data_IF_989728228191
#
_entry.id   IF_989728228191
#
_cell.length_a   1.000
_cell.length_b   1.000
_cell.length_c   1.000
_cell.angle_alpha   90.00
_cell.angle_beta   90.00
_cell.angle_gamma   90.00
#
_symmetry.space_group_name_H-M   'P 1'
#
loop_
_entity.id
_entity.type
_entity.pdbx_description
1 polymer ?
#
# COMPACT_ATOMS: atom_id res chain seq x y z
N UNK A 1 29.74 -14.30 -14.37
CA UNK A 1 28.23 -13.91 -14.00
C UNK A 1 27.59 -12.94 -15.64
N UNK A 2 26.40 -14.02 -16.00
CA UNK A 2 26.13 -13.49 -17.28
C UNK A 2 25.45 -11.86 -16.94
N UNK A 3 25.36 -11.12 -17.87
CA UNK A 3 24.62 -9.83 -17.87
C UNK A 3 23.11 -10.11 -17.59
N UNK A 4 23.03 -11.38 -18.50
CA UNK A 4 21.60 -11.76 -18.04
C UNK A 4 20.84 -11.71 -16.93
N UNK A 5 21.83 -12.30 -15.79
CA UNK A 5 21.07 -12.97 -14.91
C UNK A 5 21.35 -12.24 -13.59
N UNK A 6 22.11 -11.29 -14.06
CA UNK A 6 21.86 -9.73 -13.47
C UNK A 6 20.45 -8.68 -13.35
N UNK A 7 20.45 -8.63 -14.88
CA UNK A 7 18.96 -8.29 -15.23
C UNK A 7 17.99 -8.70 -14.59
N UNK A 8 17.65 -10.28 -14.49
CA UNK A 8 16.82 -10.98 -14.30
C UNK A 8 16.25 -10.94 -12.73
N UNK A 9 17.73 -11.04 -11.95
CA UNK A 9 17.81 -10.50 -10.49
C UNK A 9 17.13 -9.38 -10.27
N UNK A 10 17.41 -8.07 -11.35
CA UNK A 10 17.18 -6.64 -10.73
C UNK A 10 15.54 -6.67 -11.03
N UNK A 11 14.95 -7.26 -11.89
CA UNK A 11 13.21 -7.83 -12.16
C UNK A 11 12.83 -8.19 -11.21
N UNK A 12 12.93 -8.86 -10.19
CA UNK A 12 12.56 -9.58 -8.72
C UNK A 12 12.76 -8.49 -7.82
N UNK A 13 13.40 -7.44 -7.65
CA UNK A 13 13.28 -6.18 -6.75
C UNK A 13 12.31 -5.55 -7.21
N UNK A 14 11.31 -5.70 -6.37
CA UNK A 14 10.23 -4.20 -6.20
C UNK A 14 11.09 -3.16 -5.56
N UNK A 15 10.95 -1.96 -6.37
CA UNK A 15 11.63 -0.71 -5.74
C UNK A 15 11.03 -0.73 -4.24
N UNK A 16 9.97 -0.51 -4.08
CA UNK A 16 9.60 -0.50 -2.49
C UNK A 16 9.18 -1.30 -1.89
N UNK A 17 10.43 -1.10 -0.61
CA UNK A 17 9.95 -2.37 0.80
C UNK A 17 9.10 -1.84 1.59
N UNK A 18 9.23 -3.42 2.64
CA UNK A 18 8.07 -3.34 3.52
C UNK A 18 9.47 -3.01 4.82
N UNK A 19 9.69 -1.50 5.16
CA UNK A 19 10.66 -1.48 6.66
C UNK A 19 10.69 -2.57 7.82
N UNK A 20 11.84 -2.67 7.65
CA UNK A 20 12.29 -3.82 8.79
C UNK A 20 11.79 -3.46 10.05
N UNK A 21 11.87 -2.11 10.34
CA UNK A 21 11.63 -1.52 11.73
C UNK A 21 11.07 -0.23 11.59
N UNK A 22 9.88 0.25 12.73
CA UNK A 22 9.78 1.85 12.47
C UNK A 22 10.49 2.38 13.07
N UNK A 23 11.00 3.09 12.40
CA UNK A 23 12.03 4.50 12.71
C UNK A 23 11.42 5.98 12.82
N UNK A 24 11.97 6.57 13.54
CA UNK A 24 11.35 8.04 13.58
C UNK A 24 11.24 8.72 12.40
N UNK A 25 12.06 8.50 11.37
CA UNK A 25 11.67 9.04 10.47
C UNK A 25 10.02 8.55 9.40
N UNK A 26 10.20 7.35 9.67
CA UNK A 26 8.74 6.96 9.25
C UNK A 26 7.46 6.92 10.18
N UNK A 27 7.88 7.50 11.60
CA UNK A 27 6.61 7.98 12.20
C UNK A 27 6.53 9.01 11.84
N UNK A 28 7.53 10.38 12.00
CA UNK A 28 7.23 11.43 11.14
C UNK A 28 6.92 11.46 9.99
N UNK A 29 6.64 10.22 9.38
CA UNK A 29 6.32 10.52 7.71
C UNK A 29 4.13 9.81 8.01
N UNK A 30 4.36 8.82 9.03
CA UNK A 30 3.12 8.91 8.90
C UNK A 30 2.31 9.89 10.44
N UNK A 31 3.18 10.40 10.59
CA UNK A 31 2.28 11.47 11.78
C UNK A 31 1.88 12.70 10.37
N UNK A 32 2.78 12.32 9.37
CA UNK A 32 1.95 13.87 8.67
C UNK A 32 0.58 13.31 7.90
N UNK A 33 0.37 12.31 7.65
CA UNK A 33 -0.68 11.67 7.13
C UNK A 33 -2.15 11.47 7.95
N UNK A 34 -1.62 10.70 8.86
CA UNK A 34 -2.67 10.42 9.95
C UNK A 34 -2.44 10.64 11.24
N UNK A 35 -3.61 10.59 11.91
CA UNK A 35 -3.24 11.02 13.82
C UNK A 35 -3.00 9.42 14.50
N UNK A 36 -2.98 8.60 13.32
CA UNK A 36 -2.49 7.34 14.13
C UNK A 36 -0.97 6.78 13.85
N UNK A 37 -0.90 5.37 14.92
CA UNK A 37 0.36 4.99 14.77
C UNK A 37 0.65 3.51 14.09
N UNK A 38 2.05 3.71 13.00
CA UNK A 38 1.24 2.48 12.31
C UNK A 38 2.14 1.42 12.87
N UNK A 39 1.57 0.08 12.29
CA UNK A 39 1.57 -1.16 12.62
C UNK A 39 2.16 -2.29 11.81
N UNK A 40 3.11 -3.17 12.35
CA UNK A 40 2.79 -4.33 11.63
C UNK A 40 1.86 -5.20 11.76
N UNK A 41 1.42 -5.70 10.71
CA UNK A 41 0.39 -7.13 10.31
C UNK A 41 0.90 -8.02 9.50
N UNK A 42 0.32 -8.92 9.87
CA UNK A 42 1.04 -10.40 8.94
C UNK A 42 -0.13 -9.96 7.39
N UNK A 43 0.17 -10.68 6.45
CA UNK A 43 0.01 -10.45 4.94
C UNK A 43 -0.51 -12.42 5.03
N UNK A 44 -1.54 -12.49 4.52
CA UNK A 44 -1.48 -13.73 4.26
C UNK A 44 -2.78 -13.78 3.00
N UNK A 45 -2.64 -13.82 2.35
CA UNK A 45 -3.22 -13.31 0.70
C UNK A 45 -4.07 -14.60 0.51
N UNK A 46 -5.30 -14.07 0.11
CA UNK A 46 -6.86 -14.77 -0.69
C UNK A 46 -6.05 -15.69 -1.25
N UNK A 47 -6.80 -16.86 -1.40
CA UNK A 47 -6.48 -17.92 -3.04
C UNK A 47 -7.38 -17.48 -4.35
N UNK A 48 -7.15 -16.69 -5.32
CA UNK A 48 -7.56 -16.25 -6.89
C UNK A 48 -8.06 -14.27 -5.96
N UNK A 49 -6.69 -14.07 -5.06
CA UNK A 49 -6.75 -12.40 -5.08
C UNK A 49 -6.01 -12.12 -6.31
N UNK A 50 -6.57 -10.79 -6.91
CA UNK A 50 -5.74 -9.99 -7.53
C UNK A 50 -4.78 -8.68 -6.93
N UNK A 51 -3.95 -8.86 -7.34
CA UNK A 51 -3.06 -7.57 -7.23
C UNK A 51 -3.85 -6.23 -7.35
N UNK A 52 -3.81 -5.40 -6.75
CA UNK A 52 -4.41 -4.08 -6.53
C UNK A 52 -5.89 -3.62 -6.37
N UNK A 53 -6.41 -5.01 -6.08
CA UNK A 53 -7.86 -4.86 -5.38
C UNK A 53 -8.38 -4.97 -4.06
N UNK A 54 -7.58 -4.04 -3.00
CA UNK A 54 -7.46 -4.58 -2.00
C UNK A 54 -8.63 -4.17 -1.29
N UNK A 55 -9.24 -3.78 -1.75
CA UNK A 55 -11.03 -3.16 -1.17
C UNK A 55 -11.76 -4.28 -1.43
N UNK A 56 -11.90 -4.90 -2.45
CA UNK A 56 -12.76 -6.10 -3.11
C UNK A 56 -12.09 -7.26 -2.23
N UNK A 57 -10.78 -7.48 -1.99
CA UNK A 57 -10.36 -8.68 -1.70
C UNK A 57 -10.98 -8.92 -0.07
N UNK A 58 -10.93 -7.30 0.80
CA UNK A 58 -11.35 -7.35 2.09
C UNK A 58 -12.85 -7.77 1.88
N UNK A 59 -13.80 -7.23 1.23
CA UNK A 59 -15.36 -7.19 1.25
C UNK A 59 -15.48 -8.51 0.59
N UNK A 60 -14.48 -9.56 0.32
CA UNK A 60 -14.69 -11.12 -0.35
C UNK A 60 -14.26 -12.01 1.25
N UNK A 61 -13.35 -11.07 1.67
CA UNK A 61 -12.83 -11.98 3.63
C UNK A 61 -14.19 -11.75 4.28
N UNK A 62 -14.44 -10.22 4.42
CA UNK A 62 -16.38 -9.87 5.46
C UNK A 62 -17.13 -10.91 4.82
N UNK A 63 -17.27 -11.23 3.35
CA UNK A 63 -18.77 -12.02 3.32
C UNK A 63 -18.53 -13.01 3.86
N UNK A 64 -17.12 -13.88 3.81
CA UNK A 64 -16.76 -15.54 4.18
C UNK A 64 -16.68 -15.45 5.40
N UNK A 65 -16.29 -14.70 6.45
CA UNK A 65 -15.64 -15.13 7.87
C UNK A 65 -16.19 -13.86 8.62
N UNK A 66 -17.21 -12.42 8.28
CA UNK A 66 -17.50 -11.61 9.06
C UNK A 66 -16.32 -10.96 9.17
N UNK A 67 -16.24 -9.50 10.11
CA UNK A 67 -15.40 -8.93 10.73
C UNK A 67 -15.89 -7.41 9.99
N UNK A 68 -15.05 -7.08 9.70
CA UNK A 68 -15.10 -5.40 8.86
C UNK A 68 -13.58 -4.89 8.24
N UNK A 69 -14.13 -4.31 7.41
CA UNK A 69 -13.01 -3.39 6.35
C UNK A 69 -12.17 -2.18 7.38
N UNK A 70 -10.92 -2.22 7.55
CA UNK A 70 -9.96 -0.98 8.03
C UNK A 70 -9.30 -0.05 7.17
N UNK A 71 -9.46 1.17 6.56
CA UNK A 71 -8.97 1.91 5.58
C UNK A 71 -7.80 2.16 5.80
N UNK A 72 -7.15 2.31 5.45
CA UNK A 72 -5.47 3.08 5.57
C UNK A 72 -4.28 3.23 4.48
N UNK A 73 -3.07 3.06 5.16
CA UNK A 73 -2.12 3.22 3.89
C UNK A 73 -0.68 2.15 4.66
N UNK A 74 -0.64 1.28 3.29
CA UNK A 74 0.44 0.63 2.99
C UNK A 74 1.55 1.70 3.09
N UNK A 75 2.52 1.86 3.93
CA UNK A 75 3.93 2.19 4.05
C UNK A 75 5.00 1.43 3.79
N UNK A 76 5.23 2.15 2.75
CA UNK A 76 6.91 1.53 1.94
C UNK A 76 8.03 2.11 2.24
N UNK A 77 9.11 1.83 1.90
CA UNK A 77 10.52 2.75 2.39
C UNK A 77 11.46 1.88 1.46
N UNK A 78 11.87 3.58 0.62
CA UNK A 78 13.55 2.85 0.26
C UNK A 78 14.44 3.72 0.52
N UNK A 79 15.59 3.36 2.09
CA UNK A 79 16.34 4.42 2.31
C UNK A 79 17.11 5.17 1.17
N UNK A 80 17.37 6.48 1.72
CA UNK A 80 17.82 7.45 0.90
C UNK A 80 17.09 7.53 0.10
N UNK A 81 15.90 7.63 -0.16
CA UNK A 81 15.25 7.92 -1.83
C UNK A 81 14.04 8.57 -1.28
N UNK A 82 13.00 7.12 -0.97
CA UNK A 82 11.83 8.15 -0.40
C UNK A 82 10.79 6.64 0.37
N UNK A 83 9.74 7.87 0.99
CA UNK A 83 8.36 6.69 1.63
C UNK A 83 7.47 7.11 0.58
N UNK A 84 6.83 5.90 0.30
CA UNK A 84 5.40 5.63 0.18
C UNK A 84 4.29 5.37 0.66
N UNK A 85 3.24 5.70 0.91
CA UNK A 85 1.62 5.75 1.39
C UNK A 85 0.52 5.03 0.23
N UNK A 86 0.89 3.93 0.40
CA UNK A 86 -0.29 3.17 -0.71
C UNK A 86 -1.40 3.12 0.10
N UNK A 87 -2.77 3.59 -0.83
CA UNK A 87 -4.17 3.62 0.07
C UNK A 87 -4.30 2.41 0.21
N UNK A 88 -4.68 1.64 1.03
CA UNK A 88 -4.97 0.42 1.15
C UNK A 88 -6.14 -0.10 2.17
N UNK A 89 -6.35 -1.69 1.89
CA UNK A 89 -7.52 -1.91 3.10
C UNK A 89 -6.77 -3.10 3.14
N UNK A 90 -7.34 -3.13 4.93
CA UNK A 90 -7.00 -4.56 5.45
C UNK A 90 -8.27 -5.08 6.27
N UNK A 91 -8.47 -6.26 6.32
CA UNK A 91 -9.45 -6.93 7.29
C UNK A 91 -8.97 -6.96 8.80
N UNK A 92 -10.08 -6.55 9.13
CA UNK A 92 -10.13 -6.26 10.65
C UNK A 92 -10.84 -7.91 10.96
N UNK A 93 -10.04 -8.85 11.81
CA UNK A 93 -11.31 -9.87 12.55
C UNK A 93 -12.43 -9.67 13.70
N UNK A 94 -12.62 -10.67 14.14
CA UNK A 94 -14.15 -10.43 15.04
C UNK A 94 -13.47 -10.18 16.33
N UNK A 95 -12.07 -10.33 16.21
CA UNK A 95 -11.55 -9.97 17.82
C UNK A 95 -10.42 -8.91 17.48
N UNK A 96 -10.69 -8.07 16.65
CA UNK A 96 -10.08 -6.88 16.53
C UNK A 96 -8.59 -6.81 15.75
N UNK A 97 -8.13 -8.28 15.49
CA UNK A 97 -6.48 -8.33 14.75
C UNK A 97 -6.99 -8.33 13.29
N UNK A 98 -5.65 -7.45 12.91
CA UNK A 98 -5.51 -6.44 11.53
C UNK A 98 -5.09 -8.03 10.50
N UNK A 99 -5.33 -8.25 9.55
CA UNK A 99 -4.38 -8.87 8.48
C UNK A 99 -4.76 -8.13 7.32
N UNK A 100 -3.38 -8.30 6.42
CA UNK A 100 -3.57 -7.72 4.89
C UNK A 100 -4.31 -8.96 4.39
N UNK A 101 -5.22 -9.36 3.46
CA UNK A 101 -5.82 -10.30 2.80
C UNK A 101 -5.42 -10.07 1.36
N UNK A 102 -4.83 -8.91 0.98
CA UNK A 102 -4.18 -8.92 -0.35
C UNK A 102 -2.98 -9.53 -0.62
N UNK A 103 -2.74 -9.86 -2.05
CA UNK A 103 -1.13 -10.08 -2.48
C UNK A 103 -0.30 -9.43 -2.68
N UNK A 104 0.58 -9.10 -2.46
CA UNK A 104 1.73 -8.25 -2.17
C UNK A 104 2.66 -8.97 -3.22
N UNK A 105 3.56 -7.68 -3.66
CA UNK A 105 4.33 -7.93 -4.98
C UNK A 105 5.87 -8.80 -4.03
N UNK A 106 6.06 -9.84 -4.43
CA UNK A 106 7.01 -10.78 -3.78
C UNK A 106 6.47 -11.58 -2.60
N UNK A 107 5.38 -11.79 -2.37
CA UNK A 107 4.76 -12.72 -1.52
C UNK A 107 5.34 -12.47 0.34
N UNK A 108 5.41 -11.06 0.25
CA UNK A 108 5.87 -10.26 1.32
C UNK A 108 4.50 -11.36 2.53
N UNK A 109 4.85 -12.05 3.80
CA UNK A 109 4.02 -12.34 5.28
C UNK A 109 3.80 -10.89 6.19
N UNK A 110 4.56 -9.95 5.56
CA UNK A 110 4.37 -8.86 6.85
C UNK A 110 4.35 -7.50 5.99
N UNK A 111 3.36 -6.69 6.37
CA UNK A 111 3.24 -5.02 5.72
C UNK A 111 3.45 -4.20 7.05
N UNK A 112 3.78 -2.83 7.06
CA UNK A 112 3.33 -1.75 7.85
C UNK A 112 2.18 -1.03 7.34
N UNK A 113 1.23 -0.79 8.33
CA UNK A 113 0.06 -0.25 7.96
C UNK A 113 0.20 1.17 9.12
N UNK A 114 -1.08 1.74 7.96
CA UNK A 114 -0.70 2.91 8.89
C UNK A 114 -2.35 3.16 8.98
N UNK A 115 -3.66 2.87 10.11
CA UNK A 115 -4.87 3.22 10.25
C UNK A 115 -5.15 4.38 10.09
N UNK A 116 -6.56 4.84 8.93
CA UNK A 116 -6.74 6.08 8.80
C UNK A 116 -7.94 6.33 9.28
N UNK A 117 -8.48 6.94 10.76
CA UNK A 117 -9.85 6.87 10.95
C UNK A 117 -10.82 8.02 10.66
N UNK A 118 -9.94 8.85 9.73
CA UNK A 118 -10.89 9.73 9.13
C UNK A 118 -11.34 9.20 7.75
N UNK A 119 -10.86 8.08 7.10
CA UNK A 119 -11.32 7.66 5.83
C UNK A 119 -12.68 6.21 6.53
N UNK A 120 -13.91 7.55 6.85
CA UNK A 120 -15.28 6.84 6.90
C UNK A 120 -16.99 7.58 6.41
N UNK A 121 -16.54 7.65 4.61
CA UNK A 121 -17.76 8.42 3.87
C UNK A 121 -17.48 8.31 2.76
N UNK A 122 -16.83 8.36 2.02
CA UNK A 122 -17.15 7.73 0.39
C UNK A 122 -16.33 7.33 -0.22
N UNK A 123 -16.82 5.81 -0.70
CA UNK A 123 -16.26 5.00 -1.40
C UNK A 123 -15.82 5.41 -2.79
N UNK A 124 -16.30 6.71 -3.22
CA UNK A 124 -16.52 7.10 -4.73
C UNK A 124 -15.12 7.96 -5.06
N UNK A 125 -14.40 8.31 -4.27
CA UNK A 125 -13.23 8.96 -4.43
C UNK A 125 -12.15 8.30 -4.02
N UNK A 126 -10.97 7.58 -4.95
CA UNK A 126 -9.68 6.86 -4.44
C UNK A 126 -8.47 7.64 -4.34
N UNK A 127 -7.96 8.12 -2.88
CA UNK A 127 -6.61 8.82 -2.29
C UNK A 127 -5.63 7.96 -3.34
N UNK A 128 -4.69 9.36 -3.73
CA UNK A 128 -3.86 9.00 -4.62
C UNK A 128 -2.98 8.73 -3.42
N UNK A 129 -1.50 8.05 -3.97
CA UNK A 129 -0.34 6.89 -3.02
C UNK A 129 0.54 8.80 -3.02
N UNK A 130 1.13 8.45 -1.89
CA UNK A 130 1.84 9.79 -0.96
C UNK A 130 2.88 9.50 -1.17
N UNK A 131 4.03 10.79 -1.78
CA UNK A 131 5.50 10.17 -1.90
C UNK A 131 6.03 11.17 -0.89
N UNK A 132 6.82 10.76 -0.15
CA UNK A 132 7.35 11.89 0.39
C UNK A 132 9.12 11.45 0.19
N UNK A 133 10.04 12.83 0.15
CA UNK A 133 11.54 12.14 0.14
C UNK A 133 12.63 11.45 1.36
N UNK A 134 13.05 10.88 1.40
CA UNK A 134 13.68 10.56 1.76
C UNK A 134 15.47 10.96 2.19
N UNK A 135 16.06 12.00 2.30
CA UNK A 135 17.06 12.15 2.16
C UNK A 135 16.76 13.64 1.06
N UNK A 136 17.70 14.61 0.88
CA UNK A 136 18.20 15.72 -0.13
C UNK A 136 18.51 16.08 -1.32
N UNK A 137 18.92 14.58 -1.74
CA UNK A 137 19.46 15.03 -3.72
C UNK A 137 18.38 15.31 -4.29
N UNK A 138 19.01 16.21 -5.36
CA UNK A 138 17.93 16.25 -6.02
C UNK A 138 17.45 15.57 -7.00
N UNK A 139 17.88 14.43 -7.70
CA UNK A 139 17.12 12.90 -7.78
C UNK A 139 16.15 12.56 -7.05
N UNK A 140 16.26 12.44 -5.99
CA UNK A 140 15.07 11.72 -4.60
C UNK A 140 14.28 12.89 -5.23
N UNK A 141 14.52 14.40 -4.52
CA UNK A 141 13.19 15.40 -4.63
C UNK A 141 12.68 15.07 -6.42
N UNK A 142 13.45 15.33 -7.00
CA UNK A 142 12.63 15.12 -8.84
C UNK A 142 11.58 13.82 -8.92
N UNK A 143 12.71 12.32 -8.13
CA UNK A 143 11.98 11.62 -8.17
C UNK A 143 10.34 11.79 -7.56
N UNK A 144 10.06 11.97 -6.23
CA UNK A 144 8.91 12.24 -5.19
C UNK A 144 7.94 13.52 -6.36
N UNK A 145 8.92 14.71 -6.52
CA UNK A 145 7.40 15.18 -7.41
C UNK A 145 7.38 15.06 -8.64
N UNK A 146 7.76 14.07 -9.41
CA UNK A 146 7.20 13.70 -10.90
C UNK A 146 6.38 12.54 -10.38
N UNK A 147 6.52 12.12 -9.35
CA UNK A 147 6.32 10.83 -8.69
C UNK A 147 4.01 10.84 -8.13
N UNK A 148 4.75 12.73 -7.69
CA UNK A 148 3.18 12.81 -6.62
C UNK A 148 2.27 13.22 -8.27
N UNK A 149 2.75 14.32 -9.02
CA UNK A 149 2.29 14.69 -10.26
C UNK A 149 1.91 13.23 -10.90
N UNK A 150 2.69 12.71 -11.04
CA UNK A 150 1.81 11.09 -11.93
C UNK A 150 0.73 10.87 -10.85
N UNK A 151 0.77 10.45 -9.89
CA UNK A 151 -0.42 9.93 -9.16
C UNK A 151 -1.89 11.05 -9.07
N UNK A 152 -1.41 12.10 -9.25
CA UNK A 152 -2.77 13.44 -9.51
C UNK A 152 -2.74 13.35 -10.68
N UNK A 153 -2.46 12.82 -11.84
CA UNK A 153 -3.22 12.51 -13.43
C UNK A 153 -4.19 11.22 -13.27
N UNK A 154 -2.91 10.21 -12.60
CA UNK A 154 -3.73 8.51 -12.56
C UNK A 154 -5.12 8.92 -12.24
N UNK A 155 -5.09 9.53 -11.33
CA UNK A 155 -6.99 9.81 -10.86
C UNK A 155 -8.31 10.23 -11.60
N UNK A 156 -7.26 11.21 -12.66
CA UNK A 156 -8.19 11.81 -13.95
C UNK A 156 -8.44 10.49 -15.03
N UNK A 157 -7.28 9.69 -15.23
CA UNK A 157 -7.22 8.56 -16.35
C UNK A 157 -7.92 7.77 -16.03
N UNK A 158 -8.28 7.33 -14.60
CA UNK A 158 -8.80 5.92 -14.32
C UNK A 158 -10.22 5.69 -14.48
N UNK A 159 -10.52 5.29 -15.59
CA UNK A 159 -11.44 4.56 -16.33
C UNK A 159 -11.93 3.67 -14.79
N UNK A 160 -12.99 4.08 -14.73
CA UNK A 160 -13.50 3.30 -13.28
C UNK A 160 -14.27 1.75 -13.96
N UNK A 161 -13.82 0.70 -13.22
CA UNK A 161 -14.28 -0.77 -13.67
C UNK A 161 -15.28 -1.09 -13.64
N UNK A 162 -15.21 -1.12 -14.86
CA UNK A 162 -16.87 -1.97 -15.15
C UNK A 162 -16.71 -3.29 -14.56
N UNK A 163 -17.42 -3.48 -13.57
CA UNK A 163 -17.59 -4.44 -12.17
C UNK A 163 -18.87 -5.20 -13.62
N UNK A 164 -18.77 -6.29 -14.39
CA UNK A 164 -19.23 -7.08 -15.05
C UNK A 164 -19.88 -7.94 -13.73
N UNK A 165 -20.90 -7.60 -13.61
CA UNK A 165 -21.79 -8.55 -12.73
C UNK A 165 -21.90 -9.99 -13.92
N UNK A 166 -21.13 -10.85 -13.39
CA UNK A 166 -21.44 -12.29 -14.12
C UNK A 166 -23.03 -13.00 -13.55
N UNK A 167 -23.80 -12.63 -13.98
CA UNK A 167 -24.84 -13.06 -14.01
C UNK A 167 -24.86 -14.29 -13.92
#
# INVERSE_FOLDING_TARGET
MSERQSFENCMQTTPNTVPSSITDAIREFCRSIAPTEPVFITSVPLRRSATSFCFENVDRKIARSGGSKLHGWAIWHIPDRYFEAEHHAVWQNKTGGLIDVSPQMGQRRRMLFLPDPNWVSDAMQPRQNILAPDGSSTETLEFVRLGNQRNALLMRCRIPGSVRTCD
#
